data_IF_519893600446
#
_entry.id   IF_519893600446
#
_cell.length_a   1.000
_cell.length_b   1.000
_cell.length_c   1.000
_cell.angle_alpha   90.00
_cell.angle_beta   90.00
_cell.angle_gamma   90.00
#
_symmetry.space_group_name_H-M   'P 1'
#
loop_
_entity.id
_entity.type
_entity.pdbx_description
1 polymer ?
#
# COMPACT_ATOMS: atom_id res chain seq x y z
N UNK A 1 -18.04 4.47 -12.34
CA UNK A 1 -19.54 4.85 -11.77
C UNK A 1 -18.79 5.24 -10.02
N UNK A 2 -18.47 6.40 -9.42
CA UNK A 2 -17.97 6.66 -8.41
C UNK A 2 -19.02 6.09 -6.97
N UNK A 3 -18.53 5.35 -6.54
CA UNK A 3 -19.06 4.68 -5.79
C UNK A 3 -18.48 5.63 -4.18
N UNK A 4 -18.59 7.10 -4.92
CA UNK A 4 -18.83 8.17 -3.04
C UNK A 4 -18.25 7.73 -2.13
N UNK A 5 -16.94 7.25 -2.63
CA UNK A 5 -16.13 6.70 -1.30
C UNK A 5 -14.78 7.52 -1.02
N UNK A 6 -14.68 8.37 0.29
CA UNK A 6 -13.48 9.11 0.02
C UNK A 6 -12.30 8.56 0.47
N UNK A 7 -11.51 9.28 0.04
CA UNK A 7 -9.59 9.01 0.68
C UNK A 7 -9.12 9.80 1.62
N UNK A 8 -8.98 8.90 2.95
CA UNK A 8 -8.43 9.59 4.16
C UNK A 8 -6.96 10.46 3.95
N UNK A 9 -7.00 12.05 4.06
CA UNK A 9 -5.81 12.82 4.40
C UNK A 9 -4.20 12.31 5.13
N UNK A 10 -4.34 11.30 5.69
CA UNK A 10 -3.27 10.16 6.24
C UNK A 10 -2.68 9.25 4.83
N UNK A 11 -3.93 9.17 4.11
CA UNK A 11 -3.58 7.94 3.12
C UNK A 11 -2.89 8.62 1.54
N UNK A 12 -3.15 9.65 1.72
CA UNK A 12 -2.57 10.81 0.62
C UNK A 12 -0.96 11.45 1.11
N UNK A 13 -1.02 11.44 2.57
CA UNK A 13 -0.06 12.11 3.02
C UNK A 13 1.22 10.89 2.69
N UNK A 14 1.49 9.20 3.12
CA UNK A 14 1.74 8.35 2.85
C UNK A 14 2.11 8.24 1.34
N UNK A 15 1.27 8.07 0.92
CA UNK A 15 1.79 8.09 -0.41
C UNK A 15 2.74 8.94 -1.21
N UNK A 16 2.36 10.91 -1.05
CA UNK A 16 3.60 11.73 -1.28
C UNK A 16 4.75 11.43 -0.76
N UNK A 17 5.01 10.64 0.84
CA UNK A 17 5.98 9.99 1.52
C UNK A 17 6.95 9.45 1.01
N UNK A 18 6.09 8.07 0.46
CA UNK A 18 6.72 7.11 0.08
C UNK A 18 7.16 7.52 -1.98
N UNK A 19 6.51 8.41 -2.19
CA UNK A 19 7.07 9.01 -3.36
C UNK A 19 8.10 9.70 -3.63
N UNK A 20 7.87 10.68 -2.77
CA UNK A 20 9.49 11.68 -2.86
C UNK A 20 10.63 10.87 -1.75
N UNK A 21 10.35 10.12 -0.83
CA UNK A 21 11.44 9.80 -0.69
C UNK A 21 12.12 10.46 0.07
N UNK A 22 11.67 11.65 0.80
CA UNK A 22 12.59 12.61 1.33
C UNK A 22 13.52 11.99 2.44
N UNK A 23 14.39 11.15 2.43
CA UNK A 23 15.09 11.27 3.63
C UNK A 23 16.61 11.47 3.36
N UNK A 24 17.40 12.10 4.06
CA UNK A 24 18.67 12.78 4.51
C UNK A 24 19.20 12.10 5.34
N UNK A 25 19.08 11.07 6.71
CA UNK A 25 19.27 11.15 7.57
C UNK A 25 19.83 9.34 7.71
N UNK A 26 20.42 8.43 8.41
CA UNK A 26 20.08 6.92 8.42
C UNK A 26 18.80 6.65 9.00
N UNK A 27 18.23 7.54 10.12
CA UNK A 27 17.07 7.42 11.05
C UNK A 27 16.10 7.83 10.57
N UNK A 28 16.08 8.65 9.34
CA UNK A 28 14.82 8.78 8.61
C UNK A 28 14.60 7.65 7.26
N UNK A 29 15.70 7.14 6.91
CA UNK A 29 15.38 6.09 6.19
C UNK A 29 15.02 4.64 6.36
N UNK A 30 15.36 4.57 7.90
CA UNK A 30 15.08 3.38 8.38
C UNK A 30 13.25 3.57 9.11
N UNK A 31 12.89 5.02 9.02
CA UNK A 31 11.32 4.83 8.86
C UNK A 31 10.70 5.26 7.37
N UNK A 32 11.52 5.07 6.41
CA UNK A 32 10.11 4.81 5.48
C UNK A 32 9.91 3.56 5.40
N UNK A 33 8.53 3.55 4.79
CA UNK A 33 7.69 2.43 4.46
C UNK A 33 7.82 2.02 3.18
N UNK A 34 8.71 0.65 3.23
CA UNK A 34 8.55 -0.18 2.33
C UNK A 34 7.62 -0.90 1.62
N UNK A 35 6.47 -1.13 2.39
CA UNK A 35 4.86 -1.93 2.55
C UNK A 35 3.44 -1.20 3.25
N UNK A 36 2.75 -0.64 3.02
CA UNK A 36 1.22 -0.22 3.52
C UNK A 36 0.25 -0.51 2.86
N UNK A 37 -0.23 -1.64 4.02
CA UNK A 37 -1.99 -1.17 3.29
C UNK A 37 -3.14 -0.62 3.97
N UNK A 38 -3.88 -0.39 3.32
CA UNK A 38 -5.23 0.22 3.11
C UNK A 38 -5.94 -0.79 2.91
N UNK A 39 -7.44 -0.48 3.95
CA UNK A 39 -8.48 -1.00 3.62
C UNK A 39 -10.02 0.20 3.94
N UNK A 40 -10.96 -0.43 3.48
CA UNK A 40 -12.42 0.40 3.60
C UNK A 40 -12.78 0.51 5.21
N UNK A 41 -12.93 1.76 5.40
CA UNK A 41 -13.65 1.79 6.34
C UNK A 41 -14.89 1.07 6.87
N UNK A 42 -15.34 0.76 8.63
CA UNK A 42 -16.96 -0.39 8.68
C UNK A 42 -17.70 0.16 7.69
N UNK A 43 -17.82 1.52 7.73
CA UNK A 43 -19.25 1.94 7.30
C UNK A 43 -18.88 2.07 4.99
N UNK A 44 -17.77 1.55 4.76
CA UNK A 44 -17.65 1.44 3.06
C UNK A 44 -17.33 2.95 2.44
N UNK A 45 -17.64 3.63 3.35
CA UNK A 45 -16.99 5.10 2.84
C UNK A 45 -16.23 6.21 2.32
N UNK A 46 -15.04 5.67 3.36
CA UNK A 46 -13.52 5.35 3.69
C UNK A 46 -12.82 4.88 3.23
N UNK A 47 -11.45 5.08 2.75
CA UNK A 47 -10.06 4.40 2.48
C UNK A 47 -9.18 5.04 3.45
N UNK A 48 -9.02 3.95 4.66
CA UNK A 48 -8.11 4.35 5.69
C UNK A 48 -6.84 3.51 5.28
N UNK A 49 -6.02 4.21 6.54
CA UNK A 49 -4.51 3.06 6.41
C UNK A 49 -4.91 1.61 7.87
N UNK A 50 -4.51 0.23 6.99
CA UNK A 50 -4.79 -0.60 7.80
C UNK A 50 -3.59 -0.70 9.13
N UNK A 51 -3.76 -0.09 10.30
CA UNK A 51 -2.95 -0.33 11.58
C UNK A 51 -2.18 -1.67 11.82
N UNK A 52 -0.99 -1.12 12.05
CA UNK A 52 0.29 -2.12 12.20
C UNK A 52 0.30 -3.49 10.70
N UNK A 53 -0.66 -3.10 9.63
CA UNK A 53 -0.20 -3.45 8.47
C UNK A 53 1.07 -2.71 7.37
N UNK A 54 2.20 -2.73 7.62
CA UNK A 54 3.24 -1.76 7.44
C UNK A 54 4.22 -2.47 7.50
N UNK A 55 5.47 -2.24 6.53
CA UNK A 55 6.95 -3.15 6.64
C UNK A 55 7.89 -1.52 6.62
N UNK A 56 8.40 -1.08 7.96
CA UNK A 56 9.45 -0.36 7.46
C UNK A 56 10.74 -0.89 6.83
N UNK A 57 11.65 0.11 5.75
CA UNK A 57 13.12 -0.59 5.28
C UNK A 57 13.89 -0.55 6.60
N UNK A 58 13.53 0.05 7.83
CA UNK A 58 14.59 -0.73 9.06
C UNK A 58 14.83 -2.24 9.26
N UNK A 59 13.71 -2.49 9.18
CA UNK A 59 12.90 -3.76 9.23
C UNK A 59 13.64 -4.77 8.68
N UNK A 60 14.33 -4.48 7.38
CA UNK A 60 14.67 -5.33 6.20
C UNK A 60 15.96 -5.54 6.85
N UNK A 61 16.49 -6.98 6.46
CA UNK A 61 17.63 -7.55 7.11
C UNK A 61 17.56 -7.51 8.49
N UNK A 62 17.15 -7.36 9.70
CA UNK A 62 16.36 -7.51 11.05
C UNK A 62 15.63 -8.55 11.43
N UNK A 63 14.77 -8.14 11.11
CA UNK A 63 13.07 -8.88 11.56
C UNK A 63 12.52 -9.54 10.17
N UNK A 64 12.64 -9.06 9.46
CA UNK A 64 12.39 -9.34 8.05
C UNK A 64 13.17 -9.07 7.11
N UNK A 65 13.07 -11.10 6.57
CA UNK A 65 14.68 -11.34 6.12
C UNK A 65 14.00 -10.97 4.28
N UNK A 66 12.67 -11.02 4.37
CA UNK A 66 12.21 -11.16 2.81
C UNK A 66 10.88 -9.85 2.87
N UNK A 67 10.71 -8.79 2.79
CA UNK A 67 9.96 -8.07 2.43
C UNK A 67 8.74 -8.10 1.50
N UNK A 68 8.90 -8.59 0.74
CA UNK A 68 8.05 -9.37 -0.46
C UNK A 68 6.96 -10.25 0.01
N UNK A 69 7.67 -11.48 0.50
CA UNK A 69 6.64 -12.69 1.48
C UNK A 69 6.47 -12.63 2.92
N UNK A 70 6.67 -11.39 3.68
CA UNK A 70 6.40 -10.65 4.53
C UNK A 70 5.04 -10.04 4.02
N UNK A 71 5.23 -9.12 3.12
CA UNK A 71 4.00 -8.24 2.34
C UNK A 71 2.91 -9.07 1.93
N UNK A 72 2.98 -10.38 1.32
CA UNK A 72 1.87 -11.30 0.83
C UNK A 72 1.18 -11.70 2.10
N UNK A 73 1.78 -12.04 3.39
CA UNK A 73 1.69 -12.89 4.55
C UNK A 73 0.56 -11.78 5.30
N UNK A 74 1.00 -10.37 5.32
CA UNK A 74 -0.26 -9.60 5.77
C UNK A 74 -1.25 -9.72 5.06
N UNK A 75 -1.58 -10.10 3.90
CA UNK A 75 -3.04 -9.52 3.49
C UNK A 75 -3.96 -10.87 3.49
N UNK A 76 -4.95 -10.29 3.89
CA UNK A 76 -6.34 -11.23 4.25
C UNK A 76 -6.57 -12.26 2.94
N UNK A 77 -6.85 -13.28 3.25
CA UNK A 77 -7.35 -14.70 2.15
C UNK A 77 -8.94 -14.40 1.98
N UNK A 78 -9.67 -13.72 3.20
CA UNK A 78 -11.18 -13.70 2.62
C UNK A 78 -11.61 -12.30 2.73
N UNK A 79 -10.70 -11.08 2.80
CA UNK A 79 -10.92 -9.65 2.38
C UNK A 79 -10.39 -9.49 1.23
N UNK A 80 -10.65 -8.29 0.87
CA UNK A 80 -9.86 -7.06 -0.36
C UNK A 80 -9.13 -5.82 0.41
N UNK A 81 -7.89 -5.82 0.03
CA UNK A 81 -7.04 -4.52 0.62
C UNK A 81 -6.94 -3.85 -0.52
N UNK A 82 -6.27 -2.53 -0.41
CA UNK A 82 -5.23 -2.03 -1.43
C UNK A 82 -3.90 -1.76 -0.57
N UNK A 83 -3.08 -1.85 -1.46
CA UNK A 83 -1.53 -1.70 -1.00
C UNK A 83 -0.45 -0.94 -1.75
N UNK A 84 0.61 0.09 -1.21
CA UNK A 84 1.80 0.51 -1.66
C UNK A 84 2.72 -0.39 -1.34
N UNK A 85 3.40 -0.73 -2.24
CA UNK A 85 4.78 -1.07 -1.78
C UNK A 85 5.88 -0.87 -3.06
N UNK A 86 7.09 -0.07 -1.93
CA UNK A 86 8.31 0.51 -2.53
C UNK A 86 8.87 -1.10 -3.86
N UNK A 87 8.80 -1.40 -4.74
CA UNK A 87 9.64 -2.33 -4.85
C UNK A 87 11.01 -1.89 -5.35
N UNK A 88 12.00 -2.73 -4.84
CA UNK A 88 13.15 -2.44 -5.77
C UNK A 88 14.30 -3.72 -6.00
N UNK A 89 14.38 -3.40 -7.28
CA UNK A 89 14.49 -4.71 -8.29
C UNK A 89 15.77 -4.63 -9.25
N UNK A 90 16.95 -5.24 -9.25
CA UNK A 90 17.89 -5.00 -10.01
C UNK A 90 18.05 -5.70 -11.51
N UNK A 91 18.28 -4.74 -12.55
CA UNK A 91 18.33 -4.43 -14.22
C UNK A 91 20.21 -5.36 -13.87
N UNK A 92 19.79 -5.65 -15.26
CA UNK A 92 21.52 -5.91 -15.73
C UNK A 92 22.08 -4.68 -15.54
N UNK A 93 21.46 -3.66 -15.71
CA UNK A 93 22.39 -2.04 -15.80
C UNK A 93 22.44 -1.48 -14.77
N UNK A 94 21.42 -1.22 -14.01
CA UNK A 94 20.71 -0.77 -12.51
C UNK A 94 19.66 -1.35 -11.31
N UNK A 95 20.01 -0.67 -10.30
CA UNK A 95 19.14 -1.19 -9.15
C UNK A 95 17.84 0.11 -9.62
N UNK A 96 16.68 -0.15 -9.42
CA UNK A 96 15.89 0.36 -9.47
C UNK A 96 14.70 0.54 -8.76
N UNK A 97 14.34 1.22 -8.48
CA UNK A 97 12.83 1.12 -7.29
C UNK A 97 11.55 1.65 -7.49
N UNK A 98 10.74 0.69 -7.63
CA UNK A 98 9.05 1.56 -7.76
C UNK A 98 8.13 1.17 -7.08
N UNK A 99 7.39 2.34 -7.39
CA UNK A 99 5.85 2.59 -6.06
C UNK A 99 5.22 2.10 -6.69
N UNK A 100 4.61 0.52 -6.48
CA UNK A 100 3.65 -0.27 -6.76
C UNK A 100 2.21 -0.37 -6.33
N UNK A 101 1.67 0.14 -6.77
CA UNK A 101 -0.12 0.20 -6.57
C UNK A 101 -1.02 -1.36 -6.69
N UNK A 102 -1.38 -1.83 -5.44
CA UNK A 102 -1.71 -3.69 -5.34
C UNK A 102 -3.32 -3.42 -4.98
N UNK A 103 -4.14 -3.90 -5.95
CA UNK A 103 -5.41 -4.14 -5.02
C UNK A 103 -5.38 -6.00 -5.49
N UNK A 104 -5.60 -6.34 -3.84
CA UNK A 104 -5.64 -7.24 -3.59
C UNK A 104 -6.86 -7.65 -3.25
N UNK A 105 -7.86 -8.60 -4.09
CA UNK A 105 -9.34 -8.87 -4.23
C UNK A 105 -9.46 -10.69 -4.70
N UNK A 106 -8.77 -11.72 -2.92
CA UNK A 106 -8.91 -12.80 -3.28
C UNK A 106 -10.30 -13.78 -3.33
N UNK A 107 -9.92 -14.85 -4.32
CA UNK A 107 -11.50 -15.86 -4.51
C UNK A 107 -12.28 -15.59 -3.82
N UNK A 108 -11.87 -16.04 -2.26
CA UNK A 108 -12.42 -16.45 -1.37
C UNK A 108 -13.58 -14.94 -0.42
N UNK A 109 -12.92 -14.06 -1.03
CA UNK A 109 -13.40 -12.99 -0.21
C UNK A 109 -15.33 -12.47 -1.05
N UNK A 110 -15.62 -11.67 -0.13
CA UNK A 110 -17.29 -11.51 -0.42
C UNK A 110 -17.53 -10.68 -1.48
N UNK A 111 -18.38 -10.91 -2.73
CA UNK A 111 -18.30 -10.40 -3.94
C UNK A 111 -19.09 -9.02 -3.56
N UNK A 112 -19.59 -8.77 -2.73
CA UNK A 112 -20.26 -7.12 -2.39
C UNK A 112 -18.68 -6.59 -1.81
N UNK A 113 -17.52 -7.31 -1.35
CA UNK A 113 -16.48 -6.33 -1.04
C UNK A 113 -15.50 -6.33 -2.05
N UNK A 114 -15.18 -6.99 -2.94
CA UNK A 114 -14.74 -6.94 -3.98
C UNK A 114 -15.73 -5.99 -5.30
N UNK A 115 -16.86 -5.95 -5.09
CA UNK A 115 -17.35 -4.83 -6.33
C UNK A 115 -17.03 -3.41 -5.56
N UNK A 116 -17.22 -3.62 -3.72
CA UNK A 116 -16.68 -2.06 -3.80
C UNK A 116 -15.55 -1.53 -3.77
N UNK A 117 -14.49 -2.57 -3.52
CA UNK A 117 -12.66 -2.05 -3.90
C UNK A 117 -12.64 -1.83 -5.35
N UNK A 118 -13.54 -2.52 -5.94
CA UNK A 118 -13.30 -2.31 -7.64
C UNK A 118 -13.89 -0.75 -7.64
N UNK A 119 -15.00 -0.81 -7.52
CA UNK A 119 -15.52 1.26 -7.92
C UNK A 119 -14.45 1.95 -7.41
N UNK A 120 -14.34 1.53 -6.33
CA UNK A 120 -13.40 2.60 -5.40
C UNK A 120 -11.85 2.99 -5.91
N UNK A 121 -11.66 1.80 -7.03
CA UNK A 121 -10.33 2.07 -7.37
C UNK A 121 -9.66 3.05 -7.90
N UNK A 122 -11.08 4.49 -8.59
CA UNK A 122 -10.70 4.77 -9.61
C UNK A 122 -10.02 6.28 -8.49
N UNK A 123 -11.00 6.28 -6.76
CA UNK A 123 -11.03 7.20 -6.40
C UNK A 123 -9.56 7.31 -5.23
N UNK A 124 -9.34 6.10 -5.53
CA UNK A 124 -7.70 5.91 -4.66
C UNK A 124 -6.35 6.49 -5.46
N UNK A 125 -6.70 6.03 -7.10
CA UNK A 125 -6.06 6.64 -7.77
C UNK A 125 -5.51 7.62 -8.50
N UNK A 126 -6.66 8.58 -8.25
CA UNK A 126 -7.40 9.78 -8.95
C UNK A 126 -6.34 10.87 -7.90
N UNK A 127 -6.25 10.42 -6.56
CA UNK A 127 -5.50 10.66 -5.33
C UNK A 127 -3.59 10.54 -5.16
N UNK A 128 -3.51 9.49 -6.17
CA UNK A 128 -2.19 9.12 -6.45
C UNK A 128 -1.69 9.47 -7.70
N UNK A 129 -1.45 10.65 -7.64
CA UNK A 129 -1.89 11.59 -9.53
C UNK A 129 0.23 11.41 -9.82
N UNK A 130 0.06 11.26 -10.65
CA UNK A 130 1.52 9.89 -11.34
C UNK A 130 2.35 9.14 -10.79
N UNK A 131 1.58 8.27 -10.71
CA UNK A 131 1.62 6.34 -10.90
C UNK A 131 1.14 6.52 -12.13
#
# INVERSE_FOLDING_TARGET
MASGVQVADEVCRIFYDMKVRKCSTPEEIKKRKKAVIFCLSEDKKCIVVEEGKEILVGDIGVTVSDPFKQFVQMLPEKDCRYALYDASFETKESKKEELMFVLWAPDQAPLKSKMIYASSKDAIKKKFQGM
#
